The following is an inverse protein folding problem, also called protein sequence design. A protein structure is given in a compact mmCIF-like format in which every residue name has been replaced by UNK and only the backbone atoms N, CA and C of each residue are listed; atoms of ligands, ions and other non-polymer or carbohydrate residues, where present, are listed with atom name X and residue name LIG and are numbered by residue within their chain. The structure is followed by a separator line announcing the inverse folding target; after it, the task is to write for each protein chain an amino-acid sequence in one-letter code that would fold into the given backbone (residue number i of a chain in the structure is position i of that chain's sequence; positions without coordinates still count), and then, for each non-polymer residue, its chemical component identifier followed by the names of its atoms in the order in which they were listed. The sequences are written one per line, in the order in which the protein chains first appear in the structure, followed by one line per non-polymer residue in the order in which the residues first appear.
data_IF_648963908313
#
_entry.id   IF_648963908313
#
_cell.length_a   1.000
_cell.length_b   1.000
_cell.length_c   1.000
_cell.angle_alpha   90.00
_cell.angle_beta   90.00
_cell.angle_gamma   90.00
#
_symmetry.space_group_name_H-M   'P 1'
#
loop_
_entity.id
_entity.type
_entity.pdbx_description
1 polymer ?
#
# COMPACT_ATOMS: atom_id res chain seq x y z
N UNK A 1 -0.42 -34.97 9.84
CA UNK A 1 0.13 -34.67 8.37
C UNK A 1 -0.95 -33.76 7.23
N UNK A 2 -2.13 -33.98 6.78
CA UNK A 2 -2.80 -33.08 5.72
C UNK A 2 -2.57 -31.78 7.00
N UNK A 3 -2.55 -31.27 7.71
CA UNK A 3 -3.09 -30.15 8.61
C UNK A 3 -1.73 -29.50 8.37
N UNK A 4 -0.27 -30.25 8.29
CA UNK A 4 1.05 -29.85 8.49
C UNK A 4 1.28 -29.08 7.50
N UNK A 5 1.51 -30.47 6.29
CA UNK A 5 0.83 -29.59 4.76
C UNK A 5 0.66 -28.66 4.52
N UNK A 6 -0.16 -28.39 4.81
CA UNK A 6 -1.64 -27.13 4.40
C UNK A 6 -1.04 -25.82 5.24
N UNK A 7 -0.51 -26.17 6.80
CA UNK A 7 0.46 -24.45 7.25
C UNK A 7 1.83 -24.30 7.08
N UNK A 8 2.30 -25.84 6.31
CA UNK A 8 3.53 -25.23 5.14
C UNK A 8 3.37 -24.38 4.08
N UNK A 9 2.17 -24.97 2.87
CA UNK A 9 1.96 -24.20 2.05
C UNK A 9 1.53 -22.90 2.18
N UNK A 10 0.89 -22.51 3.17
CA UNK A 10 0.18 -21.59 3.66
C UNK A 10 1.63 -20.18 3.88
N UNK A 11 2.57 -20.45 4.75
CA UNK A 11 3.50 -20.10 5.23
C UNK A 11 4.84 -19.70 3.92
N UNK A 12 4.78 -20.62 3.20
CA UNK A 12 5.60 -20.55 1.84
C UNK A 12 5.39 -19.25 1.02
N UNK A 13 3.32 -19.64 0.70
CA UNK A 13 2.58 -18.00 0.18
C UNK A 13 3.12 -16.89 0.49
N UNK A 14 2.70 -17.01 2.25
CA UNK A 14 2.67 -15.64 2.78
C UNK A 14 4.25 -15.24 2.25
N UNK A 15 5.68 -15.57 2.73
CA UNK A 15 6.64 -15.45 2.60
C UNK A 15 7.06 -14.53 1.07
N UNK A 16 6.61 -15.41 -0.24
CA UNK A 16 5.82 -15.55 -0.99
C UNK A 16 5.53 -13.55 -1.54
N UNK A 17 4.50 -13.44 -0.88
CA UNK A 17 4.08 -12.21 -0.83
C UNK A 17 4.92 -10.97 -0.32
N UNK A 18 5.08 -11.63 1.05
CA UNK A 18 5.93 -10.39 1.65
C UNK A 18 7.38 -10.25 0.79
N UNK A 19 8.17 -10.99 0.07
CA UNK A 19 9.26 -10.62 -0.73
C UNK A 19 8.91 -9.71 -2.32
N UNK A 20 7.86 -10.27 -2.51
CA UNK A 20 7.20 -9.03 -3.28
C UNK A 20 6.60 -7.83 -3.00
N UNK A 21 6.35 -7.63 -2.04
CA UNK A 21 5.92 -6.05 -0.94
C UNK A 21 6.48 -6.17 0.52
N UNK A 22 7.93 -5.63 1.02
CA UNK A 22 8.34 -5.86 1.87
C UNK A 22 7.63 -5.43 2.96
N UNK A 23 6.96 -4.32 3.01
CA UNK A 23 6.08 -3.66 4.03
C UNK A 23 5.16 -4.27 4.37
N UNK A 24 4.80 -5.85 3.65
CA UNK A 24 3.97 -6.85 4.40
C UNK A 24 4.91 -7.34 5.93
N UNK A 25 6.02 -7.18 6.10
CA UNK A 25 6.75 -8.14 7.00
C UNK A 25 6.50 -7.07 8.02
N UNK A 26 5.78 -5.77 8.53
CA UNK A 26 4.84 -5.16 9.59
C UNK A 26 4.15 -5.43 10.27
N UNK A 27 3.02 -6.73 9.38
CA UNK A 27 1.72 -7.15 9.55
C UNK A 27 1.72 -8.40 9.88
N UNK A 28 1.07 -8.59 10.90
CA UNK A 28 0.58 -10.52 10.98
C UNK A 28 0.44 -11.29 10.57
N UNK A 29 0.90 -12.31 9.87
CA UNK A 29 -0.36 -13.39 8.89
C UNK A 29 -1.30 -13.40 8.96
N UNK A 30 -2.05 -12.99 9.99
CA UNK A 30 -3.76 -12.76 9.77
C UNK A 30 -3.67 -11.85 9.00
N UNK A 31 -3.57 -10.72 9.71
CA UNK A 31 -3.64 -8.92 8.96
C UNK A 31 -3.49 -9.67 7.09
N UNK A 32 -2.57 -9.98 6.98
CA UNK A 32 -1.61 -10.33 6.12
C UNK A 32 -2.80 -10.58 5.04
N UNK A 33 -3.67 -12.11 5.82
CA UNK A 33 -4.28 -12.85 5.20
C UNK A 33 -5.77 -12.62 4.83
N UNK A 34 -6.42 -11.20 6.09
CA UNK A 34 -7.31 -10.42 5.69
C UNK A 34 -7.27 -9.56 4.74
N UNK A 35 -6.18 -8.89 4.27
CA UNK A 35 -5.76 -8.44 3.05
C UNK A 35 -5.97 -9.12 1.68
N UNK A 36 -4.99 -9.98 1.93
CA UNK A 36 -4.98 -10.76 0.39
C UNK A 36 -6.68 -11.62 0.34
N UNK A 37 -7.09 -12.13 1.16
CA UNK A 37 -8.42 -13.04 1.08
C UNK A 37 -9.49 -11.49 0.60
N UNK A 38 -9.25 -9.96 0.53
CA UNK A 38 -10.41 -9.29 0.37
C UNK A 38 -10.05 -9.08 -1.51
N UNK A 39 -11.40 -8.98 -1.87
CA UNK A 39 -11.50 -7.89 -3.39
C UNK A 39 -11.76 -6.54 -3.02
N UNK A 40 -11.88 -6.29 -2.01
CA UNK A 40 -12.15 -4.70 -1.99
C UNK A 40 -10.64 -3.75 -1.30
N UNK A 41 -10.44 -3.38 -2.39
CA UNK A 41 -9.33 -2.45 -1.90
C UNK A 41 -8.51 -1.59 -0.82
N UNK A 42 -10.00 -1.22 -0.20
CA UNK A 42 -10.56 -0.50 0.82
C UNK A 42 -10.14 -1.26 2.19
N UNK A 43 -9.70 -2.37 1.92
CA UNK A 43 -9.68 -2.84 2.89
C UNK A 43 -8.36 -2.74 3.41
N UNK A 44 -7.06 -2.61 2.79
CA UNK A 44 -5.73 -2.20 3.37
C UNK A 44 -5.89 -0.47 4.48
N UNK A 45 -6.74 -0.36 3.91
CA UNK A 45 -6.50 1.08 4.86
C UNK A 45 -6.50 0.98 6.83
N UNK A 46 -7.08 0.30 6.95
CA UNK A 46 -6.82 -0.44 8.63
C UNK A 46 -4.89 -0.88 9.03
N UNK A 47 -4.48 -1.42 8.04
CA UNK A 47 -2.86 -1.65 7.81
C UNK A 47 -1.66 -0.46 7.23
N UNK A 48 -2.52 0.14 6.91
CA UNK A 48 -1.98 0.97 6.51
C UNK A 48 -0.68 2.04 7.48
N UNK A 49 -1.19 2.18 9.01
CA UNK A 49 -0.02 3.23 9.82
C UNK A 49 0.80 2.39 10.04
N UNK A 50 0.77 0.77 10.26
CA UNK A 50 1.49 -0.57 10.29
C UNK A 50 2.83 -0.29 9.18
N UNK A 51 1.96 -0.37 8.09
CA UNK A 51 2.87 -0.61 6.77
C UNK A 51 3.35 0.57 6.18
N UNK A 52 3.32 1.97 6.93
CA UNK A 52 4.11 3.10 6.48
C UNK A 52 3.32 3.83 7.47
N UNK A 53 4.90 4.81 8.11
CA UNK A 53 5.50 5.58 9.51
C UNK A 53 3.88 6.42 9.75
N UNK A 54 3.71 7.29 8.28
CA UNK A 54 2.90 8.44 8.57
C UNK A 54 1.42 8.38 7.39
N UNK A 55 1.10 7.15 6.53
CA UNK A 55 0.46 7.08 5.82
C UNK A 55 -1.13 6.50 6.64
N UNK A 56 -2.10 7.24 6.82
CA UNK A 56 -3.07 6.64 7.73
C UNK A 56 -4.41 6.46 6.28
N UNK A 57 -4.97 7.30 5.43
CA UNK A 57 -5.53 6.94 4.14
C UNK A 57 -4.77 7.46 2.92
N UNK A 58 -5.32 6.26 1.96
CA UNK A 58 -5.04 6.77 0.79
C UNK A 58 -6.72 6.75 0.18
N UNK A 59 -6.26 8.12 -0.62
CA UNK A 59 -7.57 8.73 -1.58
C UNK A 59 -7.75 7.48 -3.02
N UNK A 60 -8.98 6.89 -2.60
CA UNK A 60 -9.57 6.13 -4.15
C UNK A 60 -10.04 7.19 -4.74
N UNK A 61 -9.82 6.82 -6.17
CA UNK A 61 -11.01 7.28 -7.03
C UNK A 61 -11.64 7.16 -7.34
N UNK A 62 -12.86 7.38 -8.80
CA UNK A 62 -13.91 7.03 -8.34
C UNK A 62 -14.15 5.54 -9.29
N UNK A 63 -15.08 4.93 -8.29
CA UNK A 63 -15.28 3.15 -8.28
C UNK A 63 -13.61 2.12 -7.40
N UNK A 64 -13.17 3.18 -6.64
CA UNK A 64 -12.07 2.35 -5.91
C UNK A 64 -10.83 1.36 -7.03
N UNK A 65 -10.83 2.29 -8.16
CA UNK A 65 -10.38 1.26 -9.17
C UNK A 65 -8.75 2.21 -9.80
N UNK A 66 -8.71 3.58 -8.68
CA UNK A 66 -7.35 3.92 -8.85
C UNK A 66 -6.52 4.68 -7.28
N UNK A 67 -5.55 5.10 -7.32
CA UNK A 67 -5.40 6.24 -5.79
C UNK A 67 -4.76 6.98 -6.72
N UNK A 68 -5.23 8.60 -5.48
CA UNK A 68 -5.04 9.70 -6.43
C UNK A 68 -4.15 10.77 -5.45
N UNK A 69 -3.96 10.24 -3.70
CA UNK A 69 -3.58 11.26 -3.13
C UNK A 69 -3.12 10.30 -1.73
N UNK A 70 -2.57 10.90 -0.88
CA UNK A 70 -2.64 10.21 0.62
C UNK A 70 -2.40 11.22 1.35
N UNK A 71 -2.80 10.50 3.14
CA UNK A 71 -3.27 11.51 4.05
C UNK A 71 -2.56 10.77 5.51
N UNK A 72 -2.43 12.00 5.91
CA UNK A 72 -1.51 11.60 7.33
C UNK A 72 -2.66 11.58 8.23
N UNK A 73 -2.12 10.96 9.62
CA UNK A 73 -3.01 10.71 11.12
C UNK A 73 -3.29 12.55 11.13
N UNK A 74 -2.51 13.40 10.84
CA UNK A 74 -3.10 14.80 11.40
C UNK A 74 -3.30 16.11 10.46
N UNK A 75 -3.81 14.73 9.53
CA UNK A 75 -4.94 15.54 8.26
C UNK A 75 -3.94 16.27 7.13
N UNK A 76 -2.68 16.13 7.25
CA UNK A 76 -1.54 16.87 6.37
C UNK A 76 -1.63 15.24 4.73
N UNK A 77 -2.06 16.11 3.99
CA UNK A 77 -1.93 15.18 2.42
C UNK A 77 -1.75 16.02 1.10
N UNK A 78 -1.80 14.85 0.15
CA UNK A 78 -0.74 15.17 -0.74
C UNK A 78 -1.71 14.57 -1.98
N UNK A 79 -1.99 14.85 -3.24
CA UNK A 79 -2.20 14.45 -4.63
C UNK A 79 -0.94 13.66 -5.23
N UNK A 80 -0.88 12.80 -5.46
CA UNK A 80 0.08 11.98 -6.35
C UNK A 80 0.03 12.84 -7.78
N UNK A 81 0.87 12.90 -8.45
CA UNK A 81 1.28 13.43 -9.60
C UNK A 81 0.65 12.68 -10.86
N UNK A 82 0.39 11.61 -10.61
CA UNK A 82 -0.36 10.62 -11.38
C UNK A 82 -1.21 9.66 -10.82
N UNK A 83 -2.29 9.52 -11.06
CA UNK A 83 -3.12 8.46 -10.91
C UNK A 83 -2.48 6.66 -10.52
N UNK A 84 -2.22 6.24 -9.24
CA UNK A 84 -1.86 4.85 -9.81
C UNK A 84 -3.35 3.74 -9.92
N UNK A 85 -2.82 3.20 -10.75
CA UNK A 85 -4.11 1.84 -10.78
C UNK A 85 -4.30 0.69 -10.06
N UNK A 86 -5.52 0.81 -9.35
CA UNK A 86 -5.80 -0.68 -8.70
C UNK A 86 -6.28 -1.90 -9.51
N UNK A 87 -5.24 -2.62 -10.10
CA UNK A 87 -4.95 -3.55 -11.01
C UNK A 87 -3.80 -4.56 -10.56
N UNK A 88 -4.65 -6.05 -10.77
CA UNK A 88 -3.91 -7.27 -10.04
C UNK A 88 -3.84 -7.53 -8.94
N UNK A 89 -2.45 -8.26 -7.97
CA UNK A 89 -2.74 -8.58 -6.84
C UNK A 89 -2.52 -7.36 -5.98
N UNK A 90 -2.59 -7.41 -4.40
CA UNK A 90 -2.32 -6.01 -3.76
C UNK A 90 -1.02 -6.17 -3.82
N UNK A 91 0.04 -6.74 -3.59
CA UNK A 91 1.52 -6.34 -3.74
C UNK A 91 1.81 -5.33 -4.81
N UNK A 92 1.21 -5.32 -5.95
CA UNK A 92 1.58 -5.13 -7.46
C UNK A 92 0.85 -3.96 -7.62
N UNK A 93 0.22 -3.50 -7.44
CA UNK A 93 -0.24 -1.51 -7.40
C UNK A 93 -0.05 -1.14 -5.77
N UNK A 94 0.21 -1.93 -4.73
CA UNK A 94 0.95 -1.12 -3.59
C UNK A 94 2.31 -1.03 -4.00
N UNK A 95 3.03 -1.92 -4.53
CA UNK A 95 4.28 -1.22 -4.75
C UNK A 95 4.43 -0.05 -5.96
N UNK A 96 3.34 -0.05 -6.99
CA UNK A 96 3.30 0.80 -8.06
C UNK A 96 2.68 2.77 -7.17
N UNK A 97 1.76 2.12 -5.87
CA UNK A 97 1.79 3.72 -4.99
C UNK A 97 2.91 3.88 -3.80
N UNK A 98 4.09 3.04 -3.61
CA UNK A 98 5.14 3.63 -3.05
C UNK A 98 5.75 4.48 -4.28
N UNK A 99 6.32 3.36 -5.39
CA UNK A 99 7.09 4.32 -5.99
C UNK A 99 6.47 5.55 -6.61
N UNK A 100 5.47 5.80 -6.90
CA UNK A 100 4.28 6.98 -7.14
C UNK A 100 4.63 7.75 -5.78
N UNK A 101 4.67 7.59 -4.51
CA UNK A 101 4.87 8.28 -3.36
C UNK A 101 5.90 9.00 -3.78
N UNK A 102 7.05 8.42 -3.75
CA UNK A 102 8.62 8.71 -3.89
C UNK A 102 8.80 9.76 -5.10
N UNK A 103 8.19 9.73 -6.45
CA UNK A 103 8.36 10.34 -7.42
C UNK A 103 7.60 12.10 -7.31
N UNK A 104 6.05 11.55 -6.57
CA UNK A 104 5.44 12.97 -6.57
C UNK A 104 5.95 14.19 -5.19
N UNK A 105 6.54 12.98 -3.82
CA UNK A 105 7.13 13.64 -2.49
C UNK A 105 8.33 14.84 -3.58
N UNK A 106 9.51 14.37 -4.90
CA UNK A 106 10.25 14.59 -4.96
C UNK A 106 10.01 15.80 -5.85
N UNK A 107 8.73 15.52 -6.55
CA UNK A 107 8.35 16.88 -7.14
C UNK A 107 7.86 17.72 -6.76
N UNK A 108 6.95 17.84 -5.73
CA UNK A 108 6.62 18.41 -5.08
C UNK A 108 7.76 19.53 -3.96
N UNK A 109 8.61 18.76 -3.52
CA UNK A 109 9.98 19.45 -3.10
C UNK A 109 10.49 19.58 -4.17
N UNK A 110 10.92 19.80 -5.09
CA UNK A 110 11.48 20.80 -6.37
C UNK A 110 10.55 22.00 -6.14
N UNK A 111 9.34 21.56 -6.61
CA UNK A 111 8.53 23.09 -6.61
C UNK A 111 8.61 23.88 -5.34
N UNK A 112 8.22 23.01 -4.39
CA UNK A 112 8.44 24.19 -3.02
C UNK A 112 9.70 24.68 -3.05
N UNK A 113 11.14 24.05 -3.62
CA UNK A 113 12.05 24.99 -3.47
C UNK A 113 12.07 26.23 -4.23
N UNK A 114 11.68 25.87 -5.90
CA UNK A 114 11.98 26.93 -6.63
C UNK A 114 11.08 27.96 -6.40
N UNK A 115 9.47 27.60 -6.26
CA UNK A 115 8.61 28.73 -5.45
C UNK A 115 8.85 29.56 -4.38
N UNK A 116 9.82 29.45 -3.61
CA UNK A 116 10.09 30.16 -2.03
C UNK A 116 11.18 30.58 -2.36
N UNK A 117 11.88 30.53 -3.43
CA UNK A 117 13.52 31.15 -4.06
C UNK A 117 12.86 32.45 -4.87
#
# INVERSE_FOLDING_TARGET
ERLDLCQKSLSDYLDTKRNSFPRFFFISDDELLSVLGSSDPTNIQEHLLKLFDNVKFLHFGRGNKTIVGMESSEKESFELTEPTTIEGPVEEWMTAVEDNMHASLQVIAKKGVYSYA
#
